data_IF_945238108169
#
_entry.id   IF_945238108169
#
_cell.length_a   1.000
_cell.length_b   1.000
_cell.length_c   1.000
_cell.angle_alpha   90.00
_cell.angle_beta   90.00
_cell.angle_gamma   90.00
#
_symmetry.space_group_name_H-M   'P 1'
#
loop_
_entity.id
_entity.type
_entity.pdbx_description
1 polymer ?
#
# COMPACT_ATOMS: atom_id res chain seq x y z
N UNK A 1 -10.79 -17.27 -6.36
CA UNK A 1 -10.57 -15.82 -6.83
C UNK A 1 -10.23 -14.87 -6.01
N UNK A 2 -10.24 -15.10 -4.69
CA UNK A 2 -9.90 -14.34 -3.41
C UNK A 2 -8.07 -14.23 -3.14
N UNK A 3 -7.81 -15.43 -3.51
CA UNK A 3 -5.89 -16.02 -3.05
C UNK A 3 -5.07 -15.16 -4.45
N UNK A 4 -5.32 -13.60 -4.47
CA UNK A 4 -4.71 -12.86 -5.19
C UNK A 4 -4.27 -11.30 -4.46
N UNK A 5 -3.29 -10.38 -5.24
CA UNK A 5 -2.93 -9.53 -4.57
C UNK A 5 -3.89 -7.84 -4.97
N UNK A 6 -5.15 -7.78 -4.11
CA UNK A 6 -5.84 -6.98 -4.24
C UNK A 6 -4.97 -5.26 -3.55
N UNK A 7 -5.11 -4.51 -4.52
CA UNK A 7 -4.21 -3.48 -4.44
C UNK A 7 -5.55 -2.78 -3.21
N UNK A 8 -5.14 -2.28 -2.14
CA UNK A 8 -6.20 -1.46 -1.44
C UNK A 8 -5.70 0.07 -0.27
N UNK A 9 -4.56 0.04 -0.41
CA UNK A 9 -4.08 1.67 -0.62
C UNK A 9 -2.92 2.03 -1.94
N UNK A 10 -2.89 3.35 -2.16
CA UNK A 10 -2.36 4.01 -2.98
C UNK A 10 -2.41 5.53 -2.43
N UNK A 11 -1.00 5.97 -1.66
CA UNK A 11 -0.94 6.94 -1.15
C UNK A 11 0.39 7.33 -1.85
N UNK A 12 0.26 8.91 -2.03
CA UNK A 12 1.41 9.47 -2.95
C UNK A 12 2.07 10.45 -1.88
N UNK A 13 3.03 10.12 -1.46
CA UNK A 13 3.87 11.18 -0.43
C UNK A 13 4.47 12.52 -1.19
N UNK A 14 4.70 13.29 -0.83
CA UNK A 14 5.34 14.84 -0.87
C UNK A 14 6.44 14.56 -1.67
N UNK A 15 7.40 13.74 -1.58
CA UNK A 15 8.38 13.29 -2.27
C UNK A 15 8.35 12.53 -3.72
N UNK A 16 7.05 12.64 -4.03
CA UNK A 16 6.81 11.81 -5.27
C UNK A 16 6.93 10.32 -5.29
N UNK A 17 6.92 9.87 -4.03
CA UNK A 17 7.15 8.55 -4.14
C UNK A 17 5.73 7.96 -3.51
N UNK A 18 5.45 6.42 -3.93
CA UNK A 18 4.08 5.92 -4.11
C UNK A 18 4.25 4.82 -2.83
N UNK A 19 3.35 4.71 -1.87
CA UNK A 19 3.13 3.79 -0.83
C UNK A 19 2.15 3.15 -1.64
N UNK A 20 2.09 1.56 -1.53
CA UNK A 20 0.99 0.81 -2.08
C UNK A 20 0.85 -0.36 -1.04
N UNK A 21 -0.41 -0.57 -0.89
CA UNK A 21 -0.80 -1.96 0.38
C UNK A 21 -1.61 -2.37 -0.54
N UNK A 22 -1.78 -3.85 0.10
CA UNK A 22 -3.05 -4.97 -1.20
C UNK A 22 -2.84 -6.06 0.04
N UNK A 23 -3.79 -6.56 -0.35
CA UNK A 23 -3.92 -8.25 0.62
C UNK A 23 -2.93 -9.18 0.07
N UNK A 24 -2.55 -9.15 -0.51
CA UNK A 24 -1.22 -10.41 -1.03
C UNK A 24 -1.65 -11.82 -0.82
N UNK A 25 -2.94 -11.93 -1.29
CA UNK A 25 -3.65 -13.34 -1.15
C UNK A 25 -3.65 -13.75 0.42
N UNK A 26 -4.76 -12.73 1.10
CA UNK A 26 -4.59 -12.66 2.89
C UNK A 26 -3.26 -13.10 3.51
N UNK A 27 -2.26 -12.18 2.98
CA UNK A 27 -1.01 -11.98 3.78
C UNK A 27 -0.59 -10.20 3.46
N UNK A 28 -1.68 -9.63 3.98
CA UNK A 28 -1.21 -8.04 3.73
C UNK A 28 0.27 -7.03 3.60
N UNK A 29 0.54 -7.25 2.52
CA UNK A 29 1.81 -5.99 2.51
C UNK A 29 2.28 -4.92 1.60
N UNK A 30 2.69 -3.91 2.52
CA UNK A 30 2.71 -2.99 1.52
C UNK A 30 4.17 -2.57 1.26
N UNK A 31 3.87 -1.95 0.01
CA UNK A 31 5.60 -1.19 -0.72
C UNK A 31 5.80 0.14 -0.79
N UNK A 32 6.68 0.64 -0.46
CA UNK A 32 7.07 1.56 -1.08
C UNK A 32 7.92 2.00 -2.55
N UNK A 33 7.35 2.61 -3.08
CA UNK A 33 8.05 3.16 -4.74
C UNK A 33 8.70 4.35 -4.66
N UNK A 34 9.70 4.67 -5.16
CA UNK A 34 10.23 5.98 -5.49
C UNK A 34 10.90 5.89 -7.11
N UNK A 35 10.55 7.42 -6.94
CA UNK A 35 10.96 7.91 -8.82
C UNK A 35 12.29 7.86 -9.00
N UNK A 36 12.61 6.66 -9.85
CA UNK A 36 13.81 6.88 -10.98
C UNK A 36 14.01 7.24 -11.57
N UNK A 37 15.23 6.96 -12.33
CA UNK A 37 15.14 7.65 -13.94
C UNK A 37 14.15 7.50 -14.85
N UNK A 38 14.18 8.20 -16.02
CA UNK A 38 13.30 7.99 -16.88
C UNK A 38 11.73 7.71 -16.51
N UNK A 39 11.15 8.49 -15.47
CA UNK A 39 9.85 7.84 -15.13
C UNK A 39 9.11 6.79 -14.45
N UNK A 40 10.34 5.80 -14.10
CA UNK A 40 10.05 4.84 -13.51
C UNK A 40 10.02 4.95 -12.43
N UNK A 41 9.21 3.40 -11.74
CA UNK A 41 9.04 3.89 -9.95
C UNK A 41 10.12 2.42 -9.52
N UNK A 42 10.19 2.56 -8.60
CA UNK A 42 11.63 1.35 -8.35
C UNK A 42 11.18 1.19 -6.85
N UNK A 43 10.66 -0.14 -6.07
CA UNK A 43 10.38 -0.39 -5.34
C UNK A 43 11.86 0.12 -3.98
N UNK A 44 11.55 0.82 -3.45
CA UNK A 44 12.59 1.17 -2.41
C UNK A 44 12.19 0.43 -0.97
N UNK A 45 11.19 -0.08 -0.64
CA UNK A 45 10.83 -0.87 0.87
C UNK A 45 9.50 -1.68 0.68
N UNK A 46 9.71 -2.89 1.37
CA UNK A 46 8.19 -3.64 1.32
C UNK A 46 8.05 -4.03 3.36
N UNK A 47 7.36 -4.21 3.69
CA UNK A 47 7.19 -4.08 4.94
C UNK A 47 5.95 -5.20 5.36
N UNK A 48 5.29 -5.40 6.18
CA UNK A 48 4.38 -5.50 6.68
C UNK A 48 2.85 -4.78 6.46
N UNK A 49 1.92 -5.53 5.51
CA UNK A 49 0.13 -4.78 5.87
C UNK A 49 -0.37 -4.75 6.99
N UNK A 50 -0.27 -5.31 7.95
CA UNK A 50 -0.72 -5.80 9.22
C UNK A 50 -1.69 -4.53 9.91
N UNK A 51 -2.92 -4.51 9.79
CA UNK A 51 -3.22 -3.08 10.60
C UNK A 51 -3.52 -1.81 9.63
N UNK A 52 -3.00 -2.23 8.66
CA UNK A 52 -3.19 -0.89 7.33
C UNK A 52 -3.98 -1.78 6.33
N UNK A 53 -3.89 -2.58 5.64
CA UNK A 53 -4.28 -3.01 4.62
C UNK A 53 -5.25 -4.29 5.42
N UNK A 54 -6.34 -4.66 4.29
CA UNK A 54 -7.23 -5.91 5.05
C UNK A 54 -6.50 -7.13 4.72
N UNK A 55 -6.96 -8.30 5.27
CA UNK A 55 -6.69 -9.70 4.34
C UNK A 55 -7.66 -9.92 3.43
N UNK A 56 -8.60 -9.77 3.62
CA UNK A 56 -9.76 -10.23 2.27
C UNK A 56 -9.79 -9.21 2.03
N UNK A 57 -10.21 -9.72 0.17
CA UNK A 57 -10.30 -8.08 -0.26
C UNK A 57 -12.07 -7.67 -0.22
N UNK A 58 -13.04 -8.39 0.61
CA UNK A 58 -14.18 -8.01 0.38
C UNK A 58 -14.09 -6.93 1.91
N UNK A 59 -13.19 -7.17 2.53
CA UNK A 59 -13.54 -6.19 3.66
C UNK A 59 -12.94 -4.75 3.56
N UNK A 60 -13.87 -4.22 3.85
CA UNK A 60 -13.98 -2.63 4.07
C UNK A 60 -13.58 -2.30 4.84
N UNK A 61 -12.41 -1.18 3.87
CA UNK A 61 -10.91 -0.39 4.31
C UNK A 61 -11.25 1.38 3.66
N UNK A 62 -10.34 1.92 4.84
CA UNK A 62 -10.46 3.57 4.55
C UNK A 62 -8.74 3.89 4.94
N UNK A 63 -7.92 4.67 4.36
CA UNK A 63 -7.17 5.04 4.51
C UNK A 63 -6.95 7.13 4.12
N UNK A 64 -6.39 7.77 5.39
CA UNK A 64 -5.79 8.77 5.15
C UNK A 64 -4.41 9.55 5.13
N UNK A 65 -3.73 10.11 4.11
CA UNK A 65 -2.71 10.52 4.60
C UNK A 65 -2.46 12.21 5.00
N UNK A 66 -1.70 12.34 5.83
CA UNK A 66 -1.57 13.63 6.58
C UNK A 66 0.46 13.79 6.69
N UNK A 67 0.65 14.22 5.55
CA UNK A 67 1.75 14.43 5.72
C UNK A 67 2.81 12.95 5.73
N UNK A 68 3.58 13.05 6.55
CA UNK A 68 4.93 12.00 7.04
C UNK A 68 3.53 10.69 7.47
N UNK A 69 2.53 11.14 8.09
CA UNK A 69 1.71 10.23 8.94
C UNK A 69 0.07 9.46 7.81
N UNK A 70 0.38 8.17 8.10
CA UNK A 70 -0.69 7.17 7.60
C UNK A 70 -1.65 6.91 8.52
N UNK A 71 -3.21 7.45 8.36
CA UNK A 71 -3.82 6.46 9.07
C UNK A 71 -5.26 5.97 8.37
N UNK A 72 -5.08 3.93 8.87
CA UNK A 72 -5.79 3.33 8.20
C UNK A 72 -6.81 2.78 9.07
N UNK A 73 -8.21 2.55 8.80
CA UNK A 73 -9.01 1.56 8.97
C UNK A 73 -9.44 0.26 8.17
N UNK A 74 -9.52 -0.82 8.77
CA UNK A 74 -8.80 -2.19 8.27
C UNK A 74 -9.68 -3.25 8.82
#
# INVERSE_FOLDING_TARGET
>A
DACHNYVRILAKDNDQSILICGTNAFQPICRKYERAKYDEYRQSLEFSGLGIAPYDPNHNSTFLRDGDLLYAGT
#
